data_IF_633914250025
#
_entry.id   IF_633914250025
#
_cell.length_a   1.000
_cell.length_b   1.000
_cell.length_c   1.000
_cell.angle_alpha   90.00
_cell.angle_beta   90.00
_cell.angle_gamma   90.00
#
_symmetry.space_group_name_H-M   'P 1'
#
loop_
_entity.id
_entity.type
_entity.pdbx_description
1 polymer ?
#
# COMPACT_ATOMS: atom_id res chain seq x y z
N UNK A 1 -18.07 -12.36 49.36
CA UNK A 1 -17.99 -13.24 48.49
C UNK A 1 -17.64 -12.78 46.76
N UNK A 2 -16.78 -11.48 46.31
CA UNK A 2 -16.86 -11.35 44.95
C UNK A 2 -15.47 -11.27 44.55
N UNK A 3 -14.21 -11.09 45.25
CA UNK A 3 -13.09 -10.78 45.12
C UNK A 3 -12.34 -12.07 45.16
N UNK A 4 -12.78 -13.26 45.59
CA UNK A 4 -12.50 -14.71 45.70
C UNK A 4 -11.99 -15.38 43.83
N UNK A 5 -13.46 -14.75 43.41
CA UNK A 5 -13.32 -15.30 41.52
C UNK A 5 -12.35 -14.82 41.05
N UNK A 6 -11.95 -13.65 40.84
CA UNK A 6 -10.73 -13.45 39.89
C UNK A 6 -9.21 -14.27 40.13
N UNK A 7 -9.28 -14.69 41.18
CA UNK A 7 -7.48 -15.13 41.44
C UNK A 7 -7.60 -17.12 40.99
N UNK A 8 -8.94 -17.38 40.88
CA UNK A 8 -8.98 -18.67 39.73
C UNK A 8 -9.03 -18.77 38.29
N UNK A 9 -9.42 -17.74 37.78
CA UNK A 9 -9.48 -17.61 36.38
C UNK A 9 -8.21 -16.98 36.16
N UNK A 10 -7.27 -16.51 36.55
CA UNK A 10 -5.68 -15.95 36.57
C UNK A 10 -4.20 -17.07 36.08
N UNK A 11 -5.19 -18.29 36.82
CA UNK A 11 -4.24 -19.59 36.91
C UNK A 11 -4.04 -20.98 35.73
N UNK A 12 -5.16 -20.21 34.57
CA UNK A 12 -5.46 -21.56 34.15
C UNK A 12 -5.29 -20.92 32.50
N UNK A 13 -4.45 -20.10 31.70
CA UNK A 13 -3.76 -19.51 30.78
C UNK A 13 -2.47 -19.65 30.27
N UNK A 14 -2.17 -20.51 30.97
CA UNK A 14 -0.57 -21.11 30.97
C UNK A 14 -0.13 -22.05 30.51
N UNK A 15 -0.50 -22.52 29.10
CA UNK A 15 0.03 -23.53 28.16
C UNK A 15 0.65 -23.09 27.14
N UNK A 16 1.57 -23.22 27.03
CA UNK A 16 2.80 -23.63 26.48
C UNK A 16 2.59 -23.75 25.19
N UNK A 17 3.25 -22.54 24.32
CA UNK A 17 3.47 -22.75 22.91
C UNK A 17 5.16 -22.44 22.69
N UNK A 18 5.68 -23.43 22.70
CA UNK A 18 7.13 -23.61 22.55
C UNK A 18 7.47 -23.65 21.22
N UNK A 19 7.39 -22.69 20.15
CA UNK A 19 8.08 -22.93 19.32
C UNK A 19 9.62 -22.09 18.88
N UNK A 20 10.42 -23.74 19.02
CA UNK A 20 11.85 -23.47 18.84
C UNK A 20 12.10 -23.32 17.31
N UNK A 21 12.38 -22.36 17.43
CA UNK A 21 13.06 -21.46 15.89
C UNK A 21 14.62 -21.81 16.21
N UNK A 22 14.65 -23.33 15.25
CA UNK A 22 16.62 -23.22 15.18
C UNK A 22 17.20 -22.42 14.38
N UNK A 23 18.31 -21.81 14.82
CA UNK A 23 19.31 -20.90 14.24
C UNK A 23 20.29 -21.78 13.49
N UNK A 24 19.74 -21.04 11.97
CA UNK A 24 20.96 -21.93 11.01
C UNK A 24 21.41 -20.49 10.69
N UNK A 25 22.79 -20.46 11.10
CA UNK A 25 23.71 -20.06 10.75
C UNK A 25 24.42 -20.13 9.67
N UNK A 26 24.75 -18.71 8.50
CA UNK A 26 25.61 -18.78 7.76
C UNK A 26 25.42 -17.93 6.69
N UNK A 27 26.06 -16.49 7.41
CA UNK A 27 27.01 -15.43 6.84
C UNK A 27 27.46 -16.66 5.47
N UNK A 28 27.29 -15.85 4.02
CA UNK A 28 28.67 -16.11 3.59
C UNK A 28 28.63 -15.00 2.75
N UNK A 29 30.05 -13.74 2.91
CA UNK A 29 30.80 -13.02 2.01
C UNK A 29 30.38 -13.08 1.06
N UNK A 30 29.83 -12.21 -0.22
CA UNK A 30 30.32 -11.63 -1.60
C UNK A 30 31.46 -11.24 -1.49
N UNK A 31 32.42 -11.86 -1.51
CA UNK A 31 33.81 -10.99 -2.01
C UNK A 31 33.73 -11.06 -3.32
N UNK A 32 34.22 -9.89 -3.72
CA UNK A 32 34.16 -9.30 -5.25
C UNK A 32 35.90 -10.10 -5.52
N UNK A 33 35.69 -10.66 -6.70
CA UNK A 33 36.87 -11.42 -7.55
C UNK A 33 37.14 -11.29 -8.59
N UNK A 34 37.51 -10.29 -9.69
CA UNK A 34 38.05 -10.08 -10.57
C UNK A 34 39.13 -11.69 -11.33
N UNK A 35 38.56 -12.01 -12.13
CA UNK A 35 39.69 -12.72 -13.17
C UNK A 35 39.08 -14.13 -13.64
N UNK A 36 40.05 -13.75 -15.36
CA UNK A 36 39.00 -14.19 -16.57
C UNK A 36 39.87 -16.46 -16.73
N UNK A 37 39.37 -16.49 -17.50
CA UNK A 37 40.09 -17.76 -18.23
C UNK A 37 38.80 -19.07 -17.67
N UNK A 38 38.53 -19.85 -18.75
CA UNK A 38 38.35 -21.39 -19.21
C UNK A 38 38.16 -22.35 -18.83
N UNK A 39 36.84 -22.91 -19.23
CA UNK A 39 36.14 -23.99 -19.38
C UNK A 39 36.33 -25.08 -18.43
N UNK A 40 35.11 -25.51 -17.86
CA UNK A 40 34.62 -26.37 -16.66
C UNK A 40 32.99 -26.84 -17.54
N UNK A 41 32.58 -27.77 -18.19
CA UNK A 41 31.45 -28.88 -18.35
C UNK A 41 30.49 -28.66 -17.28
N UNK A 42 29.33 -28.41 -18.29
CA UNK A 42 27.75 -28.35 -17.91
C UNK A 42 27.54 -29.36 -17.53
N UNK A 43 27.43 -29.68 -16.14
CA UNK A 43 26.71 -30.86 -15.42
C UNK A 43 24.91 -30.09 -15.40
N UNK A 44 24.05 -30.20 -16.51
CA UNK A 44 22.53 -29.86 -17.08
C UNK A 44 22.16 -30.61 -14.79
N UNK A 45 22.32 -30.02 -13.85
CA UNK A 45 20.86 -30.42 -13.28
C UNK A 45 19.64 -29.33 -12.95
N UNK A 46 18.78 -29.80 -14.00
CA UNK A 46 17.54 -29.16 -14.31
C UNK A 46 16.57 -28.82 -12.69
N UNK A 47 16.69 -28.03 -12.19
CA UNK A 47 16.29 -27.90 -11.39
C UNK A 47 14.48 -27.40 -11.42
N UNK A 48 13.59 -28.53 -11.93
CA UNK A 48 12.54 -28.11 -12.18
C UNK A 48 11.73 -26.92 -11.90
N UNK A 49 11.68 -25.70 -12.86
CA UNK A 49 10.48 -25.07 -12.62
C UNK A 49 9.24 -25.03 -12.10
N UNK A 50 9.11 -24.60 -10.86
CA UNK A 50 7.25 -25.16 -10.36
C UNK A 50 7.10 -23.77 -11.29
N UNK A 51 5.48 -24.52 -12.00
CA UNK A 51 4.54 -23.75 -12.82
C UNK A 51 4.01 -23.26 -11.40
N UNK A 52 4.17 -22.10 -11.06
CA UNK A 52 3.18 -21.28 -10.24
C UNK A 52 2.30 -20.41 -11.22
N UNK A 53 0.78 -21.22 -11.52
CA UNK A 53 -0.28 -20.80 -11.62
C UNK A 53 -0.62 -19.89 -10.94
N UNK A 54 -0.03 -18.41 -12.00
CA UNK A 54 -0.32 -16.65 -11.01
C UNK A 54 -2.08 -16.17 -12.03
N UNK A 55 -2.56 -16.72 -10.75
CA UNK A 55 -3.93 -16.21 -11.26
C UNK A 55 -3.99 -14.58 -11.32
N UNK A 56 -3.65 -13.28 -12.15
CA UNK A 56 -3.43 -12.40 -11.96
C UNK A 56 -4.77 -11.88 -10.94
N UNK A 57 -4.28 -11.07 -9.52
CA UNK A 57 -4.89 -10.17 -8.80
C UNK A 57 -6.55 -9.66 -9.10
N UNK A 58 -7.57 -9.82 -8.80
CA UNK A 58 -8.85 -9.39 -9.31
C UNK A 58 -8.62 -7.76 -9.12
N UNK A 59 -8.74 -7.25 -10.48
CA UNK A 59 -8.64 -5.89 -10.33
C UNK A 59 -10.45 -5.28 -9.85
N UNK A 60 -9.92 -4.70 -8.57
CA UNK A 60 -11.12 -3.93 -7.71
C UNK A 60 -11.44 -2.58 -8.52
N UNK A 61 -12.94 -2.46 -8.59
CA UNK A 61 -13.61 -2.04 -9.66
C UNK A 61 -14.25 -1.07 -8.52
N UNK A 62 -14.03 0.02 -8.00
CA UNK A 62 -14.86 0.62 -7.57
C UNK A 62 -16.03 0.82 -8.33
N UNK A 63 -16.99 0.75 -8.15
CA UNK A 63 -18.31 0.87 -9.36
C UNK A 63 -18.94 2.16 -8.92
N UNK A 64 -19.65 2.85 -9.52
CA UNK A 64 -20.67 4.10 -8.95
C UNK A 64 -21.02 3.92 -8.22
N UNK A 65 -22.10 2.63 -7.84
CA UNK A 65 -23.23 2.46 -6.90
C UNK A 65 -22.37 1.68 -5.76
N UNK A 66 -21.27 1.61 -5.45
CA UNK A 66 -20.73 1.17 -4.54
C UNK A 66 -20.60 1.52 -2.96
N UNK A 67 -20.96 1.07 -2.00
CA UNK A 67 -21.60 1.55 -0.63
C UNK A 67 -20.13 1.41 0.00
N UNK A 68 -19.66 2.91 0.40
CA UNK A 68 -18.76 3.45 0.91
C UNK A 68 -19.15 4.14 2.52
N UNK A 69 -18.39 3.17 3.66
CA UNK A 69 -18.70 3.92 4.68
C UNK A 69 -17.08 3.76 5.32
N UNK A 70 -17.07 5.82 5.21
CA UNK A 70 -15.76 5.74 5.93
C UNK A 70 -15.95 5.80 7.83
N UNK A 71 -14.51 4.93 8.00
CA UNK A 71 -14.76 4.66 9.57
C UNK A 71 -13.76 5.71 10.12
N UNK A 72 -12.34 5.67 9.53
CA UNK A 72 -11.27 6.85 10.25
C UNK A 72 -11.00 7.69 9.35
N UNK A 73 -10.62 8.87 9.17
CA UNK A 73 -9.09 9.58 8.33
C UNK A 73 -8.72 10.18 9.17
N UNK A 74 -7.10 10.44 9.16
CA UNK A 74 -6.72 11.34 9.73
C UNK A 74 -5.26 11.59 9.03
N UNK A 75 -4.83 13.33 8.88
CA UNK A 75 -3.46 13.73 8.43
C UNK A 75 -2.37 12.79 8.72
N UNK A 76 -1.57 12.29 8.07
CA UNK A 76 -0.27 11.98 8.10
C UNK A 76 0.90 12.59 7.49
N UNK A 77 1.75 13.37 7.97
CA UNK A 77 2.23 14.30 7.15
C UNK A 77 4.18 13.43 7.86
N UNK A 78 4.57 12.94 6.37
CA UNK A 78 5.59 12.41 6.80
C UNK A 78 7.10 13.49 6.51
N UNK A 79 8.49 12.99 6.31
CA UNK A 79 9.61 14.36 6.31
C UNK A 79 9.34 15.46 5.34
N UNK A 80 9.58 16.15 6.11
CA UNK A 80 9.63 17.61 5.32
C UNK A 80 10.77 18.37 5.57
N UNK A 81 11.53 18.62 4.54
CA UNK A 81 12.63 19.38 5.03
C UNK A 81 12.18 20.89 5.38
N UNK A 82 12.74 21.57 6.66
CA UNK A 82 12.70 22.91 6.58
C UNK A 82 13.04 23.77 5.01
N UNK A 83 13.91 23.54 3.97
CA UNK A 83 14.29 24.15 3.07
C UNK A 83 12.72 23.98 2.08
N UNK A 84 11.82 23.18 2.04
CA UNK A 84 10.92 22.71 1.25
C UNK A 84 10.04 23.92 1.17
N UNK A 85 9.84 24.23 -0.20
CA UNK A 85 8.78 25.36 -0.77
C UNK A 85 7.27 25.19 -0.40
N UNK A 86 7.04 24.15 -0.50
CA UNK A 86 5.83 23.57 -0.07
C UNK A 86 5.43 23.53 0.52
N UNK A 87 6.88 23.44 1.99
CA UNK A 87 6.37 22.93 3.78
C UNK A 87 5.00 23.40 3.85
N UNK A 88 4.46 25.03 3.48
CA UNK A 88 3.27 25.34 4.37
C UNK A 88 2.07 24.52 4.07
N UNK A 89 1.98 24.61 2.37
CA UNK A 89 0.95 23.95 2.11
C UNK A 89 0.78 22.62 2.37
N UNK A 90 1.96 21.59 2.35
CA UNK A 90 1.61 20.52 3.07
C UNK A 90 0.58 20.36 4.75
N UNK A 91 1.19 20.77 5.20
CA UNK A 91 0.85 20.82 6.25
C UNK A 91 -0.53 22.04 6.50
N UNK A 92 -1.29 22.34 5.37
CA UNK A 92 -2.23 23.02 5.29
C UNK A 92 -3.53 22.39 4.74
N UNK A 93 -2.63 21.20 3.72
CA UNK A 93 -3.47 20.74 3.30
C UNK A 93 -4.06 19.15 3.99
N UNK A 94 -5.57 19.16 3.77
CA UNK A 94 -6.48 18.52 4.74
C UNK A 94 -7.90 18.12 3.79
N UNK A 95 -8.41 17.03 3.89
CA UNK A 95 -9.47 16.42 3.29
C UNK A 95 -10.95 16.01 4.04
N UNK A 96 -11.66 16.60 4.20
CA UNK A 96 -13.37 15.98 4.50
C UNK A 96 -13.55 15.13 4.58
N UNK A 97 -14.31 14.37 5.32
CA UNK A 97 -14.91 13.33 5.17
C UNK A 97 -15.84 13.24 3.97
N UNK A 98 -16.39 13.90 3.33
CA UNK A 98 -16.79 14.35 1.80
C UNK A 98 -16.12 14.29 0.71
N UNK A 99 -14.76 14.97 0.69
CA UNK A 99 -14.03 15.35 -0.05
C UNK A 99 -13.44 14.04 -0.27
N UNK A 100 -12.88 12.99 0.76
CA UNK A 100 -12.16 11.91 1.02
C UNK A 100 -13.53 11.07 0.03
N UNK A 101 -14.71 10.73 -0.01
CA UNK A 101 -15.69 9.83 -0.22
C UNK A 101 -15.82 10.23 -1.59
N UNK A 102 -15.74 11.85 -2.13
CA UNK A 102 -15.63 12.17 -3.44
C UNK A 102 -14.55 11.68 -4.19
N UNK A 103 -13.21 11.89 -3.65
CA UNK A 103 -12.11 11.02 -4.60
C UNK A 103 -12.07 9.94 -4.29
N UNK A 104 -12.55 8.79 -3.94
CA UNK A 104 -13.00 7.59 -3.88
C UNK A 104 -13.60 7.55 -4.40
N UNK A 105 -14.69 7.88 -5.06
CA UNK A 105 -15.80 7.53 -5.69
C UNK A 105 -15.37 8.28 -7.20
N UNK A 106 -14.42 8.45 -7.53
CA UNK A 106 -13.90 9.03 -8.87
C UNK A 106 -12.91 8.72 -9.16
N UNK A 107 -11.85 8.02 -8.02
CA UNK A 107 -10.84 7.64 -8.92
C UNK A 107 -10.47 6.45 -10.16
N UNK A 108 -9.98 6.65 -10.73
CA UNK A 108 -9.23 5.51 -12.02
C UNK A 108 -8.69 4.49 -11.58
N UNK A 109 -9.12 3.33 -11.97
CA UNK A 109 -7.40 2.10 -11.59
C UNK A 109 -6.46 2.50 -12.49
N UNK A 110 -5.39 2.63 -11.90
CA UNK A 110 -4.33 2.63 -12.65
C UNK A 110 -3.23 1.58 -12.42
N UNK A 111 -2.39 1.26 -12.86
CA UNK A 111 -0.97 0.11 -12.85
C UNK A 111 -0.03 1.04 -12.64
N UNK A 112 0.72 0.13 -12.09
CA UNK A 112 2.22 0.67 -11.30
C UNK A 112 3.22 1.15 -12.08
N UNK A 113 3.17 1.43 -13.64
CA UNK A 113 3.57 2.01 -14.81
C UNK A 113 3.42 3.16 -14.76
N UNK A 114 1.82 3.66 -14.72
CA UNK A 114 1.43 4.42 -14.77
C UNK A 114 1.31 5.18 -13.41
N UNK A 115 1.10 4.66 -12.27
CA UNK A 115 1.78 5.39 -11.34
C UNK A 115 2.88 5.89 -11.16
N UNK A 116 3.97 5.21 -11.64
CA UNK A 116 5.69 5.89 -11.66
C UNK A 116 5.65 7.03 -12.78
N UNK A 117 4.92 6.88 -13.50
CA UNK A 117 5.32 8.08 -14.94
C UNK A 117 4.06 9.42 -14.57
N UNK A 118 3.04 8.92 -13.69
CA UNK A 118 2.26 9.95 -13.58
C UNK A 118 2.02 11.18 -12.54
N UNK A 119 2.42 10.21 -11.47
CA UNK A 119 1.70 11.33 -10.28
C UNK A 119 3.11 11.55 -9.00
N UNK A 120 3.36 12.41 -8.53
CA UNK A 120 4.15 13.26 -7.69
C UNK A 120 3.60 12.10 -6.15
N UNK A 121 4.71 11.71 -5.83
CA UNK A 121 4.44 11.14 -3.74
C UNK A 121 4.98 12.16 -3.41
N UNK A 122 3.88 12.83 -2.57
CA UNK A 122 4.07 13.58 -1.99
C UNK A 122 4.37 13.64 -0.27
N UNK A 123 5.08 14.65 0.76
CA UNK A 123 4.89 13.90 2.10
C UNK A 123 3.65 14.01 2.71
N UNK A 124 2.75 14.52 2.32
CA UNK A 124 1.30 14.72 2.73
C UNK A 124 0.33 13.73 2.62
N UNK A 125 -0.26 12.87 3.34
CA UNK A 125 -1.59 11.95 3.10
C UNK A 125 -2.75 11.92 3.93
N UNK A 126 -3.53 11.70 3.93
CA UNK A 126 -5.26 11.34 4.40
C UNK A 126 -4.78 9.94 4.15
N UNK A 127 -5.17 9.19 5.68
CA UNK A 127 -4.79 7.85 5.82
C UNK A 127 -6.12 7.25 6.89
N UNK A 128 -6.78 6.48 6.70
CA UNK A 128 -7.77 5.50 7.65
C UNK A 128 -8.07 4.53 6.80
N UNK A 129 -9.64 4.57 7.42
CA UNK A 129 -10.06 3.24 7.25
C UNK A 129 -11.86 3.42 6.46
N UNK A 130 -12.10 2.56 5.87
CA UNK A 130 -13.16 2.72 4.92
C UNK A 130 -14.06 1.06 4.71
N UNK A 131 -15.02 0.74 5.00
CA UNK A 131 -15.74 -0.41 4.14
C UNK A 131 -16.29 0.12 2.87
N UNK A 132 -16.04 -0.97 2.11
CA UNK A 132 -16.53 -1.22 0.87
C UNK A 132 -17.15 -2.00 0.32
N UNK A 133 -18.55 -1.68 0.03
CA UNK A 133 -18.99 -3.34 -0.02
C UNK A 133 -18.71 -4.42 0.82
N UNK A 134 -18.97 -4.49 1.71
CA UNK A 134 -18.73 -5.12 2.93
C UNK A 134 -17.42 -5.59 3.05
N UNK A 135 -16.44 -5.29 2.48
CA UNK A 135 -14.39 -5.43 2.89
C UNK A 135 -14.29 -4.32 3.25
N UNK A 136 -13.26 -4.32 4.54
CA UNK A 136 -12.80 -3.58 4.96
C UNK A 136 -11.55 -3.38 4.21
N UNK A 137 -11.65 -1.83 4.25
CA UNK A 137 -9.42 -1.32 3.32
C UNK A 137 -9.43 -0.07 4.22
N UNK A 138 -7.66 -0.68 4.26
CA UNK A 138 -6.98 1.02 4.79
C UNK A 138 -7.10 1.66 3.43
N UNK A 139 -7.08 3.26 3.71
CA UNK A 139 -6.75 3.78 2.44
C UNK A 139 -5.63 4.73 2.72
N UNK A 140 -4.98 5.18 1.60
CA UNK A 140 -4.16 5.93 1.39
C UNK A 140 -4.29 7.39 0.16
N UNK A 141 -4.87 8.44 0.97
CA UNK A 141 -5.07 9.18 -0.49
C UNK A 141 -3.90 10.36 -0.04
N UNK A 142 -2.74 10.72 -0.79
CA UNK A 142 -1.94 11.49 -1.47
C UNK A 142 -2.11 12.85 -2.25
N UNK A 143 -1.38 13.91 -1.24
CA UNK A 143 -1.74 15.09 -1.82
C UNK A 143 -1.53 15.31 -3.64
N UNK A 144 -0.46 14.26 -3.86
CA UNK A 144 -0.47 14.50 -5.60
C UNK A 144 -1.32 13.69 -6.45
N UNK A 145 -2.30 13.34 -6.18
CA UNK A 145 -3.79 12.78 -6.93
C UNK A 145 -3.77 11.88 -7.27
N UNK A 146 -3.97 10.72 -6.46
CA UNK A 146 -3.36 9.19 -6.50
C UNK A 146 -3.95 8.77 -5.07
N UNK A 147 -4.05 7.63 -4.59
CA UNK A 147 -4.86 6.94 -3.59
C UNK A 147 -4.66 5.70 -4.07
N UNK A 148 -3.95 4.85 -2.72
CA UNK A 148 -4.23 3.41 -2.65
C UNK A 148 -5.15 2.67 -1.52
N UNK A 149 -5.99 1.78 -2.42
CA UNK A 149 -6.64 1.04 -1.44
C UNK A 149 -5.98 -0.10 -1.41
N UNK A 150 -5.95 -0.81 0.37
CA UNK A 150 -5.20 -1.79 0.71
C UNK A 150 -5.79 -2.84 1.71
N UNK A 151 -6.24 -4.08 1.03
CA UNK A 151 -6.80 -4.84 2.37
C UNK A 151 -5.32 -5.69 3.32
N UNK A 152 -5.84 -7.08 3.33
CA UNK A 152 -4.64 -8.22 4.06
C UNK A 152 -3.69 -8.46 2.76
N UNK A 153 -4.02 -8.65 1.31
CA UNK A 153 -3.42 -9.17 0.52
C UNK A 153 -3.08 -8.77 -0.48
N UNK A 154 -3.64 -7.71 -0.63
CA UNK A 154 -3.65 -6.95 -1.76
C UNK A 154 -3.22 -5.70 -1.75
N UNK A 155 -2.87 -4.62 -2.35
CA UNK A 155 -2.88 -3.20 -3.18
C UNK A 155 -4.10 -2.86 -4.17
N UNK A 156 -4.88 -1.75 -4.46
CA UNK A 156 -5.11 -1.41 -5.73
C UNK A 156 -4.88 0.11 -5.64
N UNK A 157 -4.44 0.67 -6.84
CA UNK A 157 -3.65 1.67 -7.30
C UNK A 157 -4.84 2.54 -7.65
N UNK A 158 -5.18 3.44 -7.28
CA UNK A 158 -6.16 4.88 -8.23
C UNK A 158 -5.51 6.45 -8.44
N UNK A 159 -5.58 7.01 -9.81
CA UNK A 159 -5.22 8.12 -9.81
C UNK A 159 -6.53 9.09 -10.18
N UNK A 160 -6.73 10.44 -10.02
CA UNK A 160 -7.24 11.21 -9.77
C UNK A 160 -7.33 12.67 -10.53
N UNK A 161 -7.62 12.15 -12.33
CA UNK A 161 -7.17 13.01 -13.27
C UNK A 161 -8.13 14.07 -13.05
N UNK A 162 -9.02 13.40 -13.33
CA UNK A 162 -10.94 14.15 -13.63
C UNK A 162 -11.29 15.21 -12.92
N UNK A 163 -11.80 16.41 -13.42
CA UNK A 163 -12.21 17.34 -12.83
C UNK A 163 -12.85 17.32 -11.63
N UNK A 164 -13.50 16.23 -11.21
CA UNK A 164 -14.50 15.89 -10.13
C UNK A 164 -13.43 15.75 -9.26
N UNK A 165 -12.67 15.24 -9.04
CA UNK A 165 -11.56 15.17 -8.09
C UNK A 165 -10.17 15.78 -8.03
N UNK A 166 -9.93 16.33 -9.05
CA UNK A 166 -8.32 16.79 -9.02
C UNK A 166 -8.25 18.22 -8.31
N UNK A 167 -9.27 18.96 -8.44
CA UNK A 167 -9.17 19.96 -7.56
C UNK A 167 -8.53 19.65 -5.47
N UNK A 168 -9.23 18.59 -5.51
CA UNK A 168 -8.79 18.61 -3.98
C UNK A 168 -7.27 18.30 -3.63
N UNK A 169 -6.87 17.95 -4.73
CA UNK A 169 -4.72 18.04 -4.43
C UNK A 169 -4.28 19.22 -4.77
N UNK A 170 -2.54 18.97 -4.00
CA UNK A 170 -1.61 20.12 -4.68
C UNK A 170 -1.28 20.35 -5.46
N UNK A 171 -0.75 18.81 -5.98
CA UNK A 171 -0.02 18.43 -7.36
C UNK A 171 -1.45 17.75 -8.21
N UNK A 172 -1.46 18.12 -9.16
CA UNK A 172 -2.20 17.25 -10.50
C UNK A 172 -1.47 16.23 -10.90
N UNK A 173 -2.07 14.71 -10.93
CA UNK A 173 -1.33 13.84 -11.75
C UNK A 173 -2.10 13.87 -13.18
N UNK A 174 -1.30 12.55 -13.87
CA UNK A 174 -1.52 12.39 -15.07
C UNK A 174 -2.55 11.41 -15.45
N UNK A 175 -3.12 11.28 -16.60
CA UNK A 175 -4.18 10.67 -17.27
C UNK A 175 -3.81 9.01 -18.19
N UNK A 176 -3.54 8.06 -17.79
CA UNK A 176 -2.92 7.47 -19.30
C UNK A 176 -3.25 7.32 -20.33
N UNK A 177 -4.59 7.09 -20.38
CA UNK A 177 -5.44 7.95 -21.81
C UNK A 177 -4.85 9.01 -22.44
N UNK A 178 -4.56 9.95 -21.70
CA UNK A 178 -4.52 11.26 -22.31
C UNK A 178 -2.94 11.68 -22.61
N UNK A 179 -2.12 11.44 -21.80
CA UNK A 179 -1.04 11.07 -21.43
C UNK A 179 -0.09 10.13 -21.97
N UNK A 180 -0.22 8.92 -21.70
CA UNK A 180 0.60 8.18 -22.53
C UNK A 180 -0.47 6.89 -23.49
N UNK A 181 -1.63 7.30 -23.98
CA UNK A 181 -2.14 7.00 -25.12
C UNK A 181 -2.96 5.52 -25.01
N UNK A 182 -3.04 4.73 -23.98
CA UNK A 182 -3.79 3.34 -23.58
C UNK A 182 -5.15 3.99 -23.51
#
# INVERSE_FOLDING_TARGET
>A
MKQLIYFIFLLLFSVLISCKIKPDSSMNDLECINGNDDNIESTNKQLSAKNYNYQPAKKLELKKNSLIDLQSAHLHLGEISDSDEMASEYKKWNLSSSEILTILRNGEAINSHDFSYLYYVLPCEMRGSAMIDSSMYSFKINAGSYFILSNADTSYYFGCSNIKCKKYFLMTGGSPVRDLGQ
#
